data_IF_456725046009
#
_entry.id   IF_456725046009
#
_cell.length_a   1.000
_cell.length_b   1.000
_cell.length_c   1.000
_cell.angle_alpha   90.00
_cell.angle_beta   90.00
_cell.angle_gamma   90.00
#
_symmetry.space_group_name_H-M   'P 1'
#
loop_
_entity.id
_entity.type
_entity.pdbx_description
1 polymer ?
#
# COMPACT_ATOMS: atom_id res chain seq x y z
N UNK A 1 -19.09 34.33 2.35
CA UNK A 1 -18.84 34.26 3.26
C UNK A 1 -18.84 33.46 4.53
N UNK A 2 -17.27 32.63 5.23
CA UNK A 2 -17.36 31.72 5.76
C UNK A 2 -17.67 32.61 7.19
N UNK A 3 -18.89 31.58 8.19
CA UNK A 3 -19.08 32.26 9.17
C UNK A 3 -17.45 31.75 10.65
N UNK A 4 -16.79 32.79 11.11
CA UNK A 4 -15.87 32.15 11.94
C UNK A 4 -16.14 31.48 12.63
N UNK A 5 -17.08 31.52 13.74
CA UNK A 5 -17.28 30.58 14.80
C UNK A 5 -17.42 29.27 15.08
N UNK A 6 -17.91 28.19 13.62
CA UNK A 6 -18.01 27.19 13.74
C UNK A 6 -16.39 26.77 13.34
N UNK A 7 -15.04 26.99 12.64
CA UNK A 7 -14.46 26.61 11.85
C UNK A 7 -13.06 26.47 12.67
N UNK A 8 -13.09 27.09 14.19
CA UNK A 8 -12.12 26.60 15.64
C UNK A 8 -12.21 25.39 15.86
N UNK A 9 -12.52 24.55 15.81
CA UNK A 9 -12.32 23.40 16.35
C UNK A 9 -11.31 22.78 15.97
N UNK A 10 -10.26 22.17 16.44
CA UNK A 10 -9.15 21.59 16.02
C UNK A 10 -8.48 22.17 15.01
N UNK A 11 -8.34 23.83 14.73
CA UNK A 11 -7.30 24.38 13.01
C UNK A 11 -6.98 25.23 13.79
N UNK A 12 -7.16 26.32 14.96
CA UNK A 12 -6.32 27.06 15.55
C UNK A 12 -5.94 27.01 17.26
N UNK A 13 -4.53 27.19 16.78
CA UNK A 13 -3.87 27.05 18.57
C UNK A 13 -4.00 28.27 19.09
N UNK A 14 -4.61 28.72 20.26
CA UNK A 14 -5.00 29.83 20.77
C UNK A 14 -3.86 30.20 21.64
N UNK A 15 -2.94 30.74 20.85
CA UNK A 15 -1.46 31.50 21.54
C UNK A 15 -2.06 32.16 22.34
N UNK A 16 -3.01 33.49 22.49
CA UNK A 16 -3.35 34.04 23.50
C UNK A 16 -3.53 33.55 25.09
N UNK A 17 -3.96 32.20 25.03
CA UNK A 17 -4.49 31.50 25.68
C UNK A 17 -2.72 30.83 26.59
N UNK A 18 -2.49 30.24 25.54
CA UNK A 18 -1.04 30.23 25.93
C UNK A 18 0.17 31.02 26.73
N UNK A 19 -0.70 32.37 26.15
CA UNK A 19 0.59 33.30 26.66
C UNK A 19 0.14 33.44 28.05
N UNK A 20 -1.29 33.49 28.38
CA UNK A 20 -1.77 33.72 29.78
C UNK A 20 -1.08 32.42 31.01
N UNK A 21 -1.41 31.22 30.30
CA UNK A 21 -1.17 30.17 30.99
C UNK A 21 0.90 30.39 31.23
N UNK A 22 1.76 30.60 30.17
CA UNK A 22 3.01 30.58 30.13
C UNK A 22 3.20 29.45 29.46
N UNK A 23 3.08 28.83 28.66
CA UNK A 23 3.31 27.76 27.83
C UNK A 23 3.05 28.47 26.62
N UNK A 24 3.30 29.16 25.89
CA UNK A 24 3.58 30.00 24.40
C UNK A 24 4.69 29.46 24.40
N UNK A 25 5.76 29.38 25.04
CA UNK A 25 7.39 29.61 24.31
C UNK A 25 7.54 27.89 23.78
N UNK A 26 7.24 26.94 24.66
CA UNK A 26 6.63 25.15 24.51
C UNK A 26 5.82 25.28 22.89
N UNK A 27 4.39 26.10 22.80
CA UNK A 27 3.77 25.84 22.14
C UNK A 27 4.57 26.36 20.46
N UNK A 28 5.14 27.10 20.54
CA UNK A 28 6.09 27.80 19.54
C UNK A 28 7.56 26.58 19.03
N UNK A 29 7.93 26.41 20.23
CA UNK A 29 9.46 25.33 19.91
C UNK A 29 8.07 23.79 19.06
N UNK A 30 6.92 23.81 19.50
CA UNK A 30 6.48 22.35 18.85
C UNK A 30 6.05 22.82 17.53
N UNK A 31 6.06 24.57 16.89
CA UNK A 31 5.44 24.67 15.72
C UNK A 31 6.32 24.54 14.73
N UNK A 32 7.98 25.24 15.50
CA UNK A 32 9.25 25.26 14.91
C UNK A 32 9.31 23.22 14.08
N UNK A 33 9.80 22.89 15.32
CA UNK A 33 9.80 21.40 15.36
C UNK A 33 8.74 20.82 14.20
N UNK A 34 7.63 20.78 14.43
CA UNK A 34 6.56 20.41 13.30
C UNK A 34 6.92 20.98 11.55
N UNK A 35 7.33 22.55 11.49
CA UNK A 35 7.52 22.56 10.38
C UNK A 35 9.12 22.22 9.69
N UNK A 36 10.15 21.85 10.23
CA UNK A 36 10.99 20.96 9.89
C UNK A 36 10.57 19.51 9.71
N UNK A 37 9.92 19.02 10.37
CA UNK A 37 9.15 17.53 10.11
C UNK A 37 8.20 17.37 9.06
N UNK A 38 7.69 18.36 8.61
CA UNK A 38 7.12 19.30 7.28
C UNK A 38 8.25 18.72 6.15
N UNK A 39 8.68 19.53 6.49
CA UNK A 39 10.11 19.88 5.43
C UNK A 39 10.54 18.60 5.07
N UNK A 40 10.84 17.39 5.98
CA UNK A 40 11.06 16.25 5.71
C UNK A 40 9.92 15.46 4.84
N UNK A 41 9.04 15.83 5.77
CA UNK A 41 7.80 14.91 4.79
C UNK A 41 7.66 15.09 3.20
N UNK A 42 7.75 16.26 3.16
CA UNK A 42 8.31 16.45 1.68
C UNK A 42 8.94 15.88 1.04
N UNK A 43 10.12 15.30 0.80
CA UNK A 43 11.37 14.40 0.70
C UNK A 43 10.43 12.66 0.67
N UNK A 44 10.00 12.41 1.67
CA UNK A 44 9.54 11.26 1.96
C UNK A 44 8.00 11.40 1.15
N UNK A 45 7.25 11.83 0.87
CA UNK A 45 5.73 12.19 -0.41
C UNK A 45 6.50 12.13 -1.63
N UNK A 46 7.62 12.65 -2.30
CA UNK A 46 8.18 12.67 -3.53
C UNK A 46 8.60 11.15 -3.55
N UNK A 47 9.34 10.84 -2.46
CA UNK A 47 9.67 9.33 -2.72
C UNK A 47 9.07 8.03 -2.89
N UNK A 48 7.55 8.78 -2.29
CA UNK A 48 6.44 7.77 -1.92
C UNK A 48 5.68 7.90 -3.26
N UNK A 49 5.81 8.86 -3.88
CA UNK A 49 5.14 9.04 -5.32
C UNK A 49 5.89 8.69 -6.59
N UNK A 50 7.37 8.64 -6.13
CA UNK A 50 8.49 8.15 -7.58
C UNK A 50 8.17 6.79 -7.44
N UNK A 51 7.99 6.25 -5.87
CA UNK A 51 8.02 4.28 -5.57
C UNK A 51 6.97 3.88 -6.40
N UNK A 52 5.58 4.52 -6.41
CA UNK A 52 4.59 4.22 -6.55
C UNK A 52 4.27 4.24 -8.24
N UNK A 53 4.95 5.24 -9.00
CA UNK A 53 4.79 5.53 -10.20
C UNK A 53 5.90 4.48 -11.08
N UNK A 54 7.16 4.08 -10.64
CA UNK A 54 7.91 3.07 -11.12
C UNK A 54 8.13 2.02 -10.66
N UNK A 55 7.60 1.75 -9.66
CA UNK A 55 7.49 0.02 -9.49
C UNK A 55 6.54 -0.39 -9.71
N UNK A 56 6.48 -1.88 -10.64
CA UNK A 56 5.26 -2.57 -10.50
C UNK A 56 4.78 -3.50 -9.61
N UNK A 57 4.95 -3.31 -7.91
CA UNK A 57 4.15 -4.14 -7.67
C UNK A 57 3.19 -4.61 -7.14
N UNK A 58 2.30 -3.05 -7.49
CA UNK A 58 0.45 -3.15 -7.26
C UNK A 58 0.37 -3.39 -9.07
N UNK A 59 -1.29 -4.57 -9.06
CA UNK A 59 -2.20 -4.33 -9.73
C UNK A 59 -2.06 -2.80 -10.41
N UNK A 60 -2.29 -1.90 -11.32
CA UNK A 60 -2.11 -0.55 -11.88
C UNK A 60 -3.60 -0.33 -11.50
N UNK A 61 -4.56 -0.75 -10.98
CA UNK A 61 -5.61 -0.41 -10.56
C UNK A 61 -5.52 -0.21 -9.19
N UNK A 62 -5.23 -0.78 -8.46
CA UNK A 62 -4.44 -0.39 -6.84
C UNK A 62 -3.22 0.90 -6.62
N UNK A 63 -2.82 0.62 -7.58
CA UNK A 63 -1.75 1.48 -7.49
C UNK A 63 -2.19 2.93 -8.03
N UNK A 64 -3.29 3.14 -9.02
CA UNK A 64 -3.62 4.36 -8.89
C UNK A 64 -4.17 4.88 -7.88
N UNK A 65 -5.51 3.81 -7.21
CA UNK A 65 -5.95 4.37 -5.91
C UNK A 65 -4.86 4.63 -4.74
N UNK A 66 -3.88 4.21 -4.48
CA UNK A 66 -2.81 4.27 -3.45
C UNK A 66 -2.00 5.40 -3.97
N UNK A 67 -1.89 5.94 -5.10
CA UNK A 67 -1.41 6.92 -5.56
C UNK A 67 -1.79 8.44 -5.17
N UNK A 68 -3.33 8.40 -4.64
CA UNK A 68 -4.28 9.21 -4.38
C UNK A 68 -3.74 9.52 -2.86
N UNK A 69 -2.79 8.53 -2.08
CA UNK A 69 -2.27 9.29 -1.12
C UNK A 69 -1.06 10.17 -0.69
N UNK A 70 -0.21 10.30 -1.70
CA UNK A 70 0.55 11.01 -1.86
C UNK A 70 -0.17 12.67 -2.72
N UNK A 71 -0.96 12.13 -3.32
CA UNK A 71 -1.70 13.25 -4.05
C UNK A 71 -2.50 14.35 -3.08
N UNK A 72 -3.17 13.75 -1.95
CA UNK A 72 -4.13 14.73 -1.46
C UNK A 72 -2.75 14.81 -0.17
N UNK A 73 -1.88 14.23 0.46
CA UNK A 73 -0.98 14.78 1.65
C UNK A 73 -0.32 15.69 1.15
N UNK A 74 0.43 16.07 -0.05
CA UNK A 74 1.35 16.92 -0.71
C UNK A 74 1.16 18.28 -0.26
N UNK A 75 -0.38 18.38 -0.54
CA UNK A 75 -1.35 19.78 -0.98
C UNK A 75 -1.66 20.25 1.31
N UNK A 76 -1.86 19.27 1.29
CA UNK A 76 -2.13 19.56 2.69
C UNK A 76 -1.21 19.65 3.66
N UNK A 77 0.19 19.33 3.58
CA UNK A 77 1.70 19.62 3.98
C UNK A 77 1.94 21.34 4.02
N UNK A 78 1.78 21.93 2.30
CA UNK A 78 1.89 23.14 1.68
C UNK A 78 1.08 24.00 2.72
N UNK A 79 -0.32 23.43 2.66
CA UNK A 79 -1.38 24.20 3.58
C UNK A 79 -0.80 24.14 4.96
N UNK A 80 -0.72 23.42 5.53
CA UNK A 80 0.14 23.06 7.00
C UNK A 80 1.06 24.08 7.44
N UNK A 81 2.07 23.85 6.27
CA UNK A 81 3.63 24.95 6.69
C UNK A 81 2.97 26.39 6.40
N UNK A 82 1.68 26.80 5.51
CA UNK A 82 1.47 28.02 5.47
C UNK A 82 0.79 28.60 6.99
N UNK A 83 0.14 27.09 7.09
CA UNK A 83 -0.70 27.64 8.91
C UNK A 83 0.25 28.34 9.67
N UNK A 84 0.99 27.60 9.62
CA UNK A 84 2.68 27.72 10.64
C UNK A 84 3.28 28.69 10.57
N UNK A 85 3.46 29.18 9.31
CA UNK A 85 4.06 30.59 9.14
C UNK A 85 2.98 31.58 9.43
N UNK A 86 1.43 31.38 9.00
CA UNK A 86 0.97 32.41 9.83
C UNK A 86 0.68 32.62 11.25
N UNK A 87 0.47 31.33 11.83
CA UNK A 87 0.34 31.66 13.27
C UNK A 87 1.31 31.93 14.13
N UNK A 88 2.82 31.73 13.13
CA UNK A 88 4.28 32.69 14.00
C UNK A 88 4.23 33.97 13.57
N UNK A 89 3.82 34.24 12.48
CA UNK A 89 3.95 35.58 12.36
C UNK A 89 3.14 36.99 13.03
N UNK A 90 1.28 36.04 13.33
CA UNK A 90 0.56 36.62 13.67
C UNK A 90 0.26 36.32 15.20
N UNK A 91 0.73 37.04 16.03
CA UNK A 91 0.10 36.05 17.64
C UNK A 91 -1.11 36.41 18.04
N UNK A 92 -1.76 37.14 17.61
CA UNK A 92 -3.21 37.10 17.95
C UNK A 92 -4.24 36.55 17.23
N UNK A 93 -4.68 35.67 18.21
CA UNK A 93 -5.56 34.71 17.43
C UNK A 93 -6.53 35.18 16.77
N UNK A 94 -7.14 36.91 17.27
CA UNK A 94 -8.66 37.32 16.56
C UNK A 94 -7.90 38.30 15.68
N UNK A 95 -6.96 38.06 15.59
CA UNK A 95 -6.26 38.65 13.92
C UNK A 95 -6.43 37.88 13.13
N UNK A 96 -5.43 36.51 13.55
CA UNK A 96 -5.33 35.64 13.04
C UNK A 96 -6.91 34.93 11.76
N UNK A 97 -7.49 34.52 12.71
CA UNK A 97 -8.82 34.32 12.65
C UNK A 97 -9.80 35.05 11.23
N UNK A 98 -9.66 36.47 11.68
CA UNK A 98 -10.10 37.13 10.58
C UNK A 98 -9.27 37.13 8.89
N UNK A 99 -8.15 36.54 9.08
CA UNK A 99 -7.36 36.50 7.77
C UNK A 99 -7.58 35.68 7.05
N UNK A 100 -8.11 35.67 5.66
CA UNK A 100 -8.75 34.79 4.52
C UNK A 100 -7.74 34.49 4.13
N UNK A 101 -6.65 34.58 3.91
CA UNK A 101 -5.66 33.68 3.29
C UNK A 101 -5.24 32.26 4.71
N UNK A 102 -5.55 32.55 5.49
CA UNK A 102 -4.93 31.59 6.80
C UNK A 102 -6.17 30.67 6.52
N UNK A 103 -7.53 31.31 6.73
CA UNK A 103 -8.90 30.41 6.37
C UNK A 103 -8.68 29.71 5.53
N UNK A 104 -8.67 29.96 4.07
CA UNK A 104 -8.35 29.38 2.96
C UNK A 104 -7.87 27.89 3.29
N UNK A 105 -6.05 28.11 3.89
CA UNK A 105 -5.22 27.39 3.88
C UNK A 105 -5.89 26.30 5.12
N UNK A 106 -6.51 26.23 6.05
CA UNK A 106 -7.16 26.00 6.74
C UNK A 106 -8.31 25.12 5.78
N UNK A 107 -9.62 25.54 5.24
CA UNK A 107 -10.40 24.70 4.26
C UNK A 107 -9.43 24.10 3.80
N UNK A 108 -8.87 24.37 3.00
CA UNK A 108 -7.68 23.30 1.98
C UNK A 108 -7.64 21.70 2.94
N UNK A 109 -6.71 22.48 4.10
CA UNK A 109 -5.93 21.19 4.55
C UNK A 109 -7.15 20.09 5.06
N UNK A 110 -8.08 20.86 6.09
CA UNK A 110 -9.33 20.03 6.58
C UNK A 110 -10.17 19.07 5.33
N UNK A 111 -10.11 19.83 4.05
CA UNK A 111 -10.90 19.02 3.14
C UNK A 111 -9.87 17.90 2.45
N UNK A 112 -8.53 18.25 2.68
CA UNK A 112 -7.59 17.05 2.12
C UNK A 112 -7.19 15.95 3.31
N UNK A 113 -7.48 16.16 4.59
CA UNK A 113 -7.06 15.57 5.73
C UNK A 113 -8.63 14.26 5.43
N UNK A 114 -10.00 14.87 5.26
CA UNK A 114 -10.86 13.62 4.99
C UNK A 114 -10.65 13.07 3.88
N UNK A 115 -9.68 13.40 2.91
CA UNK A 115 -9.66 12.18 2.08
C UNK A 115 -8.95 10.84 2.65
N UNK A 116 -8.15 11.26 3.49
CA UNK A 116 -6.41 10.18 4.53
C UNK A 116 -8.19 9.62 5.20
N UNK A 117 -9.15 10.00 5.94
CA UNK A 117 -9.46 9.07 6.96
C UNK A 117 -10.68 8.42 5.94
N UNK A 118 -11.54 8.69 4.93
CA UNK A 118 -11.92 7.78 4.29
C UNK A 118 -10.94 7.18 3.08
N UNK A 119 -9.81 6.81 3.17
CA UNK A 119 -8.32 6.44 2.11
C UNK A 119 -9.23 4.75 2.66
N UNK A 120 -9.24 3.95 3.79
CA UNK A 120 -8.88 2.45 3.72
C UNK A 120 -9.79 1.82 3.36
N UNK A 121 -11.10 2.33 3.27
CA UNK A 121 -12.09 1.43 2.62
C UNK A 121 -11.65 1.28 1.20
N UNK A 122 -11.29 2.02 0.13
CA UNK A 122 -11.24 2.22 -1.34
C UNK A 122 -9.93 1.18 -1.70
N UNK A 123 -9.50 1.01 -0.93
CA UNK A 123 -8.55 0.02 -1.67
C UNK A 123 -8.61 -1.68 -0.95
N UNK A 124 -9.35 -1.74 -0.31
CA UNK A 124 -9.98 -2.49 -0.12
C UNK A 124 -11.06 -3.15 -0.57
N UNK A 125 -12.45 -2.37 -1.07
CA UNK A 125 -13.11 -2.78 -2.16
C UNK A 125 -12.50 -3.13 -3.50
N UNK A 126 -11.31 -2.20 -4.32
CA UNK A 126 -11.12 -2.68 -5.04
C UNK A 126 -10.59 -4.57 -4.91
N UNK A 127 -10.00 -4.19 -3.64
CA UNK A 127 -9.54 -5.89 -3.46
C UNK A 127 -10.76 -6.98 -3.87
N UNK A 128 -11.38 -6.68 -3.15
CA UNK A 128 -13.01 -7.17 -2.79
C UNK A 128 -13.07 -7.58 -4.28
N UNK A 129 -13.57 -6.60 -5.51
CA UNK A 129 -13.66 -6.96 -6.85
C UNK A 129 -12.61 -7.72 -7.55
N UNK A 130 -11.15 -8.08 -7.13
CA UNK A 130 -10.43 -8.25 -7.60
C UNK A 130 -10.46 -9.58 -7.47
N UNK A 131 -10.71 -9.86 -6.48
CA UNK A 131 -11.40 -11.19 -5.99
C UNK A 131 -12.24 -12.44 -5.94
N UNK A 132 -13.47 -11.65 -6.26
CA UNK A 132 -14.67 -11.94 -7.16
C UNK A 132 -14.48 -12.09 -8.75
N UNK A 133 -13.92 -10.96 -9.37
CA UNK A 133 -13.19 -11.22 -10.50
C UNK A 133 -12.11 -11.53 -11.21
N UNK A 134 -11.56 -12.53 -10.94
CA UNK A 134 -9.99 -12.82 -10.70
C UNK A 134 -10.07 -13.02 -12.11
N UNK A 135 -10.41 -13.89 -12.67
CA UNK A 135 -10.07 -14.41 -14.24
C UNK A 135 -10.34 -13.01 -15.17
N UNK A 136 -11.21 -11.81 -15.02
CA UNK A 136 -11.29 -10.68 -15.67
C UNK A 136 -10.71 -9.81 -15.56
N UNK A 137 -10.20 -9.60 -14.28
CA UNK A 137 -9.02 -8.05 -13.90
C UNK A 137 -7.38 -8.78 -14.62
N UNK A 138 -7.06 -9.98 -14.51
CA UNK A 138 -6.32 -10.44 -15.41
C UNK A 138 -6.38 -10.24 -16.56
N UNK A 139 -7.15 -10.22 -17.41
CA UNK A 139 -7.73 -9.66 -18.75
C UNK A 139 -7.75 -8.54 -19.16
N UNK A 140 -8.72 -7.93 -18.41
CA UNK A 140 -9.21 -6.66 -18.94
C UNK A 140 -8.38 -5.44 -17.65
N UNK A 141 -7.56 -4.71 -18.19
CA UNK A 141 -7.14 -3.73 -17.19
C UNK A 141 -8.28 -2.68 -16.27
N UNK A 142 -9.29 -3.12 -16.98
CA UNK A 142 -10.92 -1.88 -16.33
C UNK A 142 -10.34 -0.68 -15.50
N UNK A 143 -9.70 -0.06 -15.86
CA UNK A 143 -9.05 1.05 -15.20
C UNK A 143 -10.19 2.18 -14.67
N UNK A 144 -11.16 2.29 -15.52
CA UNK A 144 -12.36 2.91 -14.99
C UNK A 144 -12.94 2.43 -13.14
N UNK A 145 -12.65 1.21 -13.15
CA UNK A 145 -12.95 1.03 -11.80
C UNK A 145 -12.27 1.52 -10.77
N UNK A 146 -11.18 2.16 -10.63
CA UNK A 146 -10.19 2.57 -9.86
C UNK A 146 -10.36 4.15 -10.03
N UNK A 147 -10.98 4.94 -10.96
CA UNK A 147 -10.84 6.13 -11.39
C UNK A 147 -12.58 6.51 -10.72
N UNK A 148 -13.95 5.58 -11.01
CA UNK A 148 -14.56 5.98 -10.30
C UNK A 148 -14.49 5.66 -8.45
N UNK A 149 -13.88 4.73 -8.50
CA UNK A 149 -13.70 4.51 -6.92
C UNK A 149 -12.68 5.86 -6.38
N UNK A 150 -11.80 5.87 -7.21
CA UNK A 150 -11.41 7.66 -6.52
C UNK A 150 -12.30 8.55 -6.30
N UNK A 151 -13.19 9.29 -7.61
CA UNK A 151 -13.68 9.88 -7.68
C UNK A 151 -15.15 9.88 -6.76
N UNK A 152 -15.44 8.92 -5.99
CA UNK A 152 -16.42 8.83 -4.52
C UNK A 152 -15.54 9.14 -3.65
N UNK A 153 -15.02 8.44 -3.45
CA UNK A 153 -13.61 8.70 -2.36
C UNK A 153 -13.66 10.45 -2.81
N UNK A 154 -13.25 11.03 -3.28
CA UNK A 154 -13.00 12.89 -3.22
C UNK A 154 -14.79 13.34 -2.74
N UNK A 155 -15.43 13.19 -3.71
CA UNK A 155 -16.80 13.53 -3.25
C UNK A 155 -17.54 12.89 -1.63
N UNK A 156 -17.10 11.97 -1.50
CA UNK A 156 -17.60 12.15 0.07
C UNK A 156 -16.73 12.42 1.10
N UNK A 157 -15.65 12.70 0.81
CA UNK A 157 -14.18 13.20 1.78
C UNK A 157 -15.03 14.50 1.57
N UNK A 158 -14.75 15.37 0.09
CA UNK A 158 -15.04 16.72 -0.16
C UNK A 158 -16.64 17.35 0.65
N UNK A 159 -17.76 16.64 0.46
CA UNK A 159 -18.86 16.18 1.28
C UNK A 159 -19.03 16.83 2.71
N UNK A 160 -18.38 15.66 3.09
CA UNK A 160 -17.94 15.08 5.00
C UNK A 160 -17.06 16.54 5.60
N UNK A 161 -15.95 16.96 4.63
CA UNK A 161 -15.44 17.50 4.93
C UNK A 161 -15.93 19.18 5.25
N UNK A 162 -17.15 19.34 4.00
CA UNK A 162 -18.01 20.45 4.24
C UNK A 162 -19.16 20.96 5.09
N UNK A 163 -19.64 19.66 5.75
CA UNK A 163 -20.51 19.26 6.80
C UNK A 163 -19.49 19.14 8.26
N UNK A 164 -18.16 18.90 8.72
CA UNK A 164 -17.74 19.25 8.83
C UNK A 164 -17.48 20.28 9.47
N UNK A 165 -17.07 21.65 8.37
CA UNK A 165 -16.44 22.93 8.64
C UNK A 165 -17.92 23.74 8.73
N UNK A 166 -19.04 23.55 8.03
CA UNK A 166 -20.07 23.89 8.30
C UNK A 166 -21.44 24.08 8.99
N UNK A 167 -21.34 22.32 8.87
CA UNK A 167 -22.70 21.94 9.29
C UNK A 167 -22.65 21.98 11.07
N UNK A 168 -23.54 21.38 11.62
CA UNK A 168 -24.49 21.33 12.93
C UNK A 168 -23.97 19.62 12.82
N UNK A 169 -23.86 18.82 14.34
CA UNK A 169 -24.07 17.49 14.44
C UNK A 169 -22.30 16.57 14.18
N UNK A 170 -21.55 17.45 14.60
CA UNK A 170 -20.07 17.33 14.25
C UNK A 170 -19.73 15.77 14.61
N UNK A 171 -20.14 15.74 15.92
CA UNK A 171 -20.19 13.89 16.66
C UNK A 171 -20.45 12.76 16.24
N UNK A 172 -21.80 13.15 15.06
CA UNK A 172 -22.42 11.88 14.79
C UNK A 172 -21.34 11.62 13.40
N UNK A 173 -21.06 13.19 12.46
CA UNK A 173 -20.20 12.60 11.50
C UNK A 173 -18.63 12.10 11.65
N UNK A 174 -18.29 12.67 13.13
CA UNK A 174 -16.79 11.48 13.53
C UNK A 174 -16.94 9.97 13.81
N UNK A 175 -18.19 9.90 14.38
CA UNK A 175 -18.87 8.75 14.52
C UNK A 175 -18.68 7.50 13.44
N UNK A 176 -19.42 8.58 12.35
CA UNK A 176 -19.52 7.51 11.17
C UNK A 176 -18.17 7.48 10.50
N UNK A 177 -17.24 7.98 10.40
CA UNK A 177 -15.99 8.33 9.65
C UNK A 177 -15.28 6.76 10.60
N UNK A 178 -15.62 6.82 11.79
CA UNK A 178 -15.03 5.93 12.59
C UNK A 178 -15.51 4.51 12.38
N UNK A 179 -16.85 4.55 12.48
CA UNK A 179 -17.62 3.28 11.87
C UNK A 179 -17.17 2.58 10.46
N UNK A 180 -17.14 3.62 9.51
CA UNK A 180 -16.70 3.18 8.39
C UNK A 180 -15.48 2.67 7.87
N UNK A 181 -14.20 3.14 8.98
CA UNK A 181 -12.97 2.72 8.84
C UNK A 181 -12.53 1.05 9.60
N UNK A 182 -13.21 1.09 10.86
CA UNK A 182 -13.77 -0.15 11.07
C UNK A 182 -14.16 -1.42 10.25
N UNK A 183 -15.37 -0.96 9.80
CA UNK A 183 -15.62 -1.96 8.82
C UNK A 183 -14.62 -2.43 7.69
N UNK A 184 -14.27 -1.48 7.19
CA UNK A 184 -12.84 -1.38 6.25
C UNK A 184 -11.82 -2.48 7.02
N UNK A 185 -11.58 -2.21 7.56
CA UNK A 185 -10.46 -3.11 8.44
C UNK A 185 -11.43 -4.40 9.12
N UNK A 186 -12.01 -4.58 9.46
CA UNK A 186 -13.10 -5.96 9.76
C UNK A 186 -12.80 -6.47 7.88
N UNK A 187 -13.18 -6.25 6.98
CA UNK A 187 -13.12 -6.40 5.76
C UNK A 187 -11.90 -7.14 5.37
N UNK A 188 -10.85 -6.21 5.61
CA UNK A 188 -9.33 -6.44 5.10
C UNK A 188 -8.90 -8.02 5.73
N UNK A 189 -9.56 -7.92 6.89
CA UNK A 189 -9.26 -9.47 7.61
C UNK A 189 -10.24 -10.63 7.57
N UNK A 190 -11.37 -9.92 6.86
CA UNK A 190 -12.34 -11.45 6.46
C UNK A 190 -11.79 -11.79 4.48
N UNK A 191 -11.26 -10.72 3.75
CA UNK A 191 -10.56 -11.28 3.10
C UNK A 191 -9.60 -11.50 2.49
N UNK A 192 -8.34 -11.28 4.00
CA UNK A 192 -7.55 -12.10 3.95
C UNK A 192 -7.50 -13.39 4.21
N UNK A 193 -8.31 -13.89 4.95
CA UNK A 193 -8.71 -15.48 5.42
C UNK A 193 -9.70 -16.07 4.63
N UNK A 194 -10.06 -15.65 3.49
CA UNK A 194 -11.21 -16.03 2.70
C UNK A 194 -10.07 -15.78 1.34
N UNK A 195 -9.08 -15.19 0.99
CA UNK A 195 -7.86 -15.52 -0.13
C UNK A 195 -7.16 -16.61 0.43
N UNK A 196 -6.40 -16.32 1.46
CA UNK A 196 -5.57 -17.53 1.88
C UNK A 196 -6.47 -18.83 1.80
N UNK A 197 -7.70 -18.87 2.23
CA UNK A 197 -8.47 -20.56 2.07
C UNK A 197 -8.62 -21.17 0.44
N UNK A 198 -8.84 -19.63 -0.51
CA UNK A 198 -8.98 -19.38 -1.77
C UNK A 198 -7.52 -20.04 -2.98
N UNK A 199 -6.68 -19.54 -2.20
CA UNK A 199 -5.41 -19.36 -2.67
C UNK A 199 -4.98 -20.86 -2.27
N UNK A 200 -5.15 -21.76 -1.04
CA UNK A 200 -5.10 -22.18 -0.95
C UNK A 200 -4.99 -24.04 -1.36
N UNK A 201 -6.41 -23.64 -2.08
CA UNK A 201 -7.25 -24.64 -2.76
C UNK A 201 -6.91 -24.69 -3.90
N UNK A 202 -6.38 -23.51 -5.08
CA UNK A 202 -6.41 -23.07 -6.27
C UNK A 202 -4.73 -23.61 -6.66
N UNK A 203 -3.68 -23.25 -5.32
CA UNK A 203 -2.05 -23.28 -5.65
C UNK A 203 -1.25 -24.43 -5.00
N UNK A 204 -2.20 -25.86 -4.83
CA UNK A 204 -1.48 -27.36 -4.68
C UNK A 204 -0.29 -28.00 -5.30
N UNK A 205 0.10 -26.54 -6.20
CA UNK A 205 1.85 -26.84 -7.08
C UNK A 205 2.78 -25.67 -7.33
N UNK A 206 2.31 -24.68 -6.88
CA UNK A 206 3.81 -23.61 -7.44
C UNK A 206 4.04 -22.73 -5.80
N UNK A 207 5.15 -22.46 -5.41
CA UNK A 207 6.00 -21.99 -4.50
C UNK A 207 6.16 -20.88 -4.90
N UNK A 208 4.82 -19.31 -5.16
CA UNK A 208 4.82 -18.51 -4.85
C UNK A 208 3.94 -17.83 -4.03
N UNK A 209 5.15 -17.16 -3.02
CA UNK A 209 4.66 -15.82 -2.29
C UNK A 209 4.39 -14.41 -2.72
N UNK A 210 3.05 -14.73 -3.32
CA UNK A 210 3.00 -13.45 -3.73
C UNK A 210 2.15 -12.92 -2.26
N UNK A 211 3.16 -11.88 -1.80
CA UNK A 211 2.77 -11.20 -0.65
C UNK A 211 1.41 -10.52 -0.40
N UNK A 212 0.49 -11.06 0.29
CA UNK A 212 -1.01 -10.16 0.97
C UNK A 212 -0.28 -9.40 1.66
N UNK A 213 0.96 -9.80 2.40
CA UNK A 213 1.46 -8.85 3.47
C UNK A 213 1.77 -7.38 3.66
N UNK A 214 2.18 -7.03 2.29
CA UNK A 214 2.41 -5.62 1.90
C UNK A 214 1.51 -4.70 2.11
N UNK A 215 0.66 -5.16 1.52
CA UNK A 215 -1.13 -4.39 1.54
C UNK A 215 -1.95 -4.53 3.01
N UNK A 216 -1.81 -5.55 3.53
CA UNK A 216 -2.11 -6.12 4.72
C UNK A 216 -1.51 -4.84 5.99
N UNK A 217 -0.30 -4.42 5.70
CA UNK A 217 0.36 -3.62 6.86
C UNK A 217 -0.07 -2.53 6.50
N UNK A 218 0.06 -2.07 4.93
CA UNK A 218 -0.58 -0.62 4.29
C UNK A 218 -2.19 -0.47 5.18
N UNK A 219 -2.83 -1.22 4.88
CA UNK A 219 -4.69 -1.23 5.36
C UNK A 219 -4.64 -1.02 7.20
N UNK A 220 -3.83 -1.91 7.81
CA UNK A 220 -3.23 -2.07 8.86
C UNK A 220 -3.25 -0.26 9.67
N UNK A 221 -1.74 -0.06 9.11
CA UNK A 221 -1.21 1.17 9.51
C UNK A 221 -2.38 2.45 9.11
N UNK A 222 -2.85 2.29 8.06
CA UNK A 222 -3.58 3.46 7.45
C UNK A 222 -4.87 3.08 8.64
N UNK A 223 -5.39 2.27 8.90
CA UNK A 223 -6.78 1.88 9.68
C UNK A 223 -6.72 2.66 11.13
N UNK A 224 -5.19 2.63 11.89
CA UNK A 224 -4.65 2.84 13.25
C UNK A 224 -4.52 3.94 13.19
N UNK A 225 -3.92 4.93 12.05
CA UNK A 225 -3.77 6.63 11.98
C UNK A 225 -5.03 6.96 12.01
N UNK A 226 -6.32 6.41 11.01
CA UNK A 226 -7.37 7.29 10.82
C UNK A 226 -8.20 6.50 12.30
N UNK A 227 -8.28 5.99 12.60
CA UNK A 227 -8.80 5.90 14.09
C UNK A 227 -8.42 6.51 15.44
N UNK A 228 -6.33 6.79 15.51
CA UNK A 228 -5.64 7.82 16.11
C UNK A 228 -6.39 9.23 15.96
N UNK A 229 -6.60 9.37 14.47
CA UNK A 229 -6.60 11.00 14.48
C UNK A 229 -8.50 11.26 14.22
N UNK A 230 -9.00 10.41 14.57
CA UNK A 230 -10.36 10.35 14.71
C UNK A 230 -11.11 10.35 16.23
N UNK A 231 -10.20 9.96 16.82
CA UNK A 231 -10.17 9.29 18.90
C UNK A 231 -9.67 10.86 19.17
N UNK A 232 -8.87 11.88 18.37
CA UNK A 232 -8.29 13.48 18.69
C UNK A 232 -9.41 14.15 18.30
N UNK A 233 -10.08 14.38 17.10
CA UNK A 233 -11.37 14.70 16.86
C UNK A 233 -12.80 14.56 18.12
N UNK A 234 -12.83 13.81 18.46
CA UNK A 234 -13.58 13.30 19.59
C UNK A 234 -13.23 14.11 21.12
N UNK A 235 -11.75 14.03 21.46
CA UNK A 235 -11.46 14.55 22.24
C UNK A 235 -11.65 16.30 22.07
N UNK A 236 -11.39 16.44 21.10
CA UNK A 236 -11.24 18.46 21.26
C UNK A 236 -12.92 18.83 20.80
N UNK A 237 -13.86 17.62 20.59
CA UNK A 237 -15.27 17.88 20.44
C UNK A 237 -16.03 18.59 22.11
N UNK A 238 -15.51 17.24 23.16
CA UNK A 238 -15.66 17.10 23.97
C UNK A 238 -15.00 17.44 25.26
N UNK A 239 -13.89 18.08 25.42
CA UNK A 239 -12.87 18.99 26.05
C UNK A 239 -13.65 20.42 26.06
N UNK A 240 -13.94 21.14 27.07
CA UNK A 240 -14.16 22.05 27.55
C UNK A 240 -12.92 23.22 27.72
N UNK A 241 -12.03 22.76 27.97
CA UNK A 241 -10.70 23.37 28.37
C UNK A 241 -9.97 23.79 27.30
N UNK A 242 -9.17 24.91 26.72
CA UNK A 242 -8.54 25.31 26.00
C UNK A 242 -7.24 24.71 25.89
N UNK A 243 -6.58 24.99 27.03
CA UNK A 243 -5.46 23.89 26.71
C UNK A 243 -5.41 22.87 26.32
N UNK A 244 -6.42 21.82 26.86
CA UNK A 244 -6.39 20.38 26.40
C UNK A 244 -7.09 20.47 25.23
N UNK A 245 -7.29 21.65 24.50
CA UNK A 245 -7.66 21.36 22.95
C UNK A 245 -6.31 21.76 22.30
N UNK A 246 -5.60 22.82 22.41
CA UNK A 246 -4.26 22.84 21.95
C UNK A 246 -3.09 21.93 22.38
N UNK A 247 -3.62 21.08 22.81
CA UNK A 247 -2.30 19.97 23.26
C UNK A 247 -2.91 18.41 22.47
N UNK A 248 -4.32 18.85 22.15
CA UNK A 248 -4.78 17.91 21.47
C UNK A 248 -4.88 18.75 19.60
N UNK A 249 -4.86 18.98 19.49
CA UNK A 249 -4.31 20.22 18.23
C UNK A 249 -3.23 19.56 17.82
N UNK A 250 -1.96 19.57 18.35
CA UNK A 250 -0.32 18.99 18.28
C UNK A 250 -0.40 17.87 18.42
N UNK A 251 -0.95 17.47 19.47
CA UNK A 251 -0.73 15.59 19.02
C UNK A 251 -1.39 14.95 17.81
N UNK A 252 -2.85 15.47 17.02
CA UNK A 252 -3.39 15.78 15.94
C UNK A 252 -2.01 15.94 14.45
N UNK A 253 -1.74 16.98 14.51
CA UNK A 253 -0.97 17.34 13.76
C UNK A 253 0.43 16.42 13.77
N UNK A 254 0.95 16.33 14.75
CA UNK A 254 2.08 14.79 14.70
C UNK A 254 1.46 13.66 14.22
N UNK A 255 0.16 13.03 14.72
CA UNK A 255 -0.37 12.38 14.22
C UNK A 255 -0.43 12.10 12.63
N UNK A 256 -1.09 13.41 11.82
CA UNK A 256 -1.25 13.58 10.74
C UNK A 256 0.40 13.39 9.75
N UNK A 257 1.06 14.04 10.92
CA UNK A 257 2.74 13.72 10.24
C UNK A 257 3.10 12.36 9.72
N UNK A 258 3.13 11.78 11.36
CA UNK A 258 3.46 10.43 11.25
C UNK A 258 2.76 9.11 10.28
N UNK A 259 1.70 9.76 9.98
CA UNK A 259 0.41 8.84 8.55
C UNK A 259 1.15 8.69 7.67
N UNK A 260 2.09 10.39 7.09
CA UNK A 260 2.88 10.27 5.98
C UNK A 260 4.46 9.38 6.00
N UNK A 261 4.87 9.52 7.03
CA UNK A 261 6.29 8.83 7.21
C UNK A 261 6.17 7.52 7.47
N UNK A 262 5.57 6.97 8.28
CA UNK A 262 5.28 5.72 9.02
C UNK A 262 4.34 4.73 7.85
N UNK A 263 3.05 5.36 7.24
CA UNK A 263 2.80 4.25 6.58
C UNK A 263 3.41 4.04 4.77
N UNK A 264 4.33 4.97 4.01
CA UNK A 264 5.31 4.57 3.42
C UNK A 264 6.63 3.83 4.13
N UNK A 265 6.74 4.21 5.07
CA UNK A 265 8.12 3.18 5.89
C UNK A 265 7.90 1.93 5.59
N UNK A 266 6.98 1.38 6.35
CA UNK A 266 5.82 0.26 6.46
C UNK A 266 5.82 -0.69 4.77
N UNK A 267 5.39 0.33 4.29
CA UNK A 267 5.30 0.04 2.56
C UNK A 267 6.79 -0.48 2.22
N UNK A 268 7.56 0.28 2.35
CA UNK A 268 9.07 0.39 2.10
C UNK A 268 10.15 -0.97 2.45
N UNK A 269 9.57 -0.98 4.01
CA UNK A 269 10.06 -2.13 4.84
C UNK A 269 9.52 -3.69 4.09
N UNK A 270 8.59 -3.83 4.00
CA UNK A 270 7.50 -4.86 3.97
C UNK A 270 7.79 -5.24 1.92
N UNK A 271 8.45 -4.61 1.17
CA UNK A 271 8.36 -4.36 -0.33
C UNK A 271 9.83 -4.48 -0.98
N UNK A 272 9.97 -5.81 -1.32
CA UNK A 272 11.49 -6.05 -1.52
C UNK A 272 11.72 -5.12 -3.24
N UNK A 273 10.91 -5.27 -3.83
CA UNK A 273 10.89 -4.36 -4.47
C UNK A 273 11.35 -2.38 -5.17
N UNK A 274 10.79 -2.17 -3.71
CA UNK A 274 11.01 -0.93 -3.59
C UNK A 274 12.11 -0.85 -2.78
N UNK A 275 12.46 -1.30 -2.09
CA UNK A 275 14.17 -1.89 -1.49
C UNK A 275 15.11 -1.52 -2.43
N UNK A 276 14.95 -2.45 -3.18
CA UNK A 276 15.68 -2.52 -4.76
C UNK A 276 16.07 -1.18 -5.69
N UNK A 277 14.66 -0.75 -5.87
CA UNK A 277 14.60 0.89 -6.45
C UNK A 277 15.62 1.83 -5.50
N UNK A 278 15.10 1.62 -4.17
CA UNK A 278 15.68 2.81 -3.09
C UNK A 278 17.33 2.39 -3.23
N UNK A 279 17.90 1.39 -3.01
CA UNK A 279 19.23 0.76 -3.21
C UNK A 279 19.78 1.60 -4.40
N UNK A 280 19.28 1.33 -5.70
CA UNK A 280 19.20 1.87 -7.06
C UNK A 280 20.03 3.57 -6.84
N UNK A 281 18.70 3.94 -6.56
CA UNK A 281 18.41 5.70 -6.02
C UNK A 281 19.78 5.82 -5.17
N UNK A 282 19.89 5.30 -4.49
CA UNK A 282 20.60 5.47 -3.33
C UNK A 282 22.38 5.64 -3.82
N UNK A 283 22.66 4.46 -4.63
CA UNK A 283 23.76 4.19 -5.58
C UNK A 283 23.82 5.34 -6.59
N UNK A 284 23.13 5.73 -7.38
CA UNK A 284 23.19 6.93 -8.38
C UNK A 284 23.95 8.04 -7.73
N UNK A 285 23.09 8.44 -6.38
CA UNK A 285 23.20 9.80 -5.45
C UNK A 285 24.36 9.93 -4.86
N UNK A 286 24.80 8.25 -4.38
CA UNK A 286 26.12 8.67 -4.25
C UNK A 286 27.25 8.58 -5.04
N UNK A 287 27.19 8.21 -6.17
CA UNK A 287 27.83 8.18 -6.89
C UNK A 287 27.78 9.63 -7.89
N UNK A 288 27.40 10.20 -7.60
CA UNK A 288 26.86 11.74 -8.25
C UNK A 288 27.56 12.96 -7.00
N UNK A 289 27.21 12.42 -5.46
CA UNK A 289 27.87 13.44 -5.08
C UNK A 289 29.62 12.72 -4.17
N UNK A 290 30.02 11.66 -4.75
CA UNK A 290 31.10 11.11 -4.85
C UNK A 290 31.83 11.01 -6.24
N UNK A 291 32.26 12.45 -6.76
CA UNK A 291 33.14 12.48 -7.64
C UNK A 291 34.53 11.60 -7.59
N UNK A 292 34.05 10.48 -7.76
CA UNK A 292 35.42 9.63 -8.19
C UNK A 292 36.31 10.53 -9.33
N UNK A 293 37.28 10.61 -8.92
CA UNK A 293 39.15 10.85 -9.71
C UNK A 293 38.59 9.69 -10.71
N UNK A 294 38.18 9.82 -11.83
CA UNK A 294 37.97 8.48 -12.83
C UNK A 294 39.01 9.57 -14.19
N UNK A 295 40.20 10.16 -14.26
CA UNK A 295 40.92 10.03 -15.43
C UNK A 295 41.29 8.38 -15.37
N UNK A 296 41.09 8.37 -16.71
CA UNK A 296 41.60 6.63 -16.78
C UNK A 296 40.59 6.19 -17.68
N UNK A 297 40.82 5.94 -18.79
CA UNK A 297 39.89 5.38 -20.17
C UNK A 297 38.28 5.02 -20.28
N UNK A 298 38.37 6.60 -21.38
CA UNK A 298 37.31 6.01 -22.47
C UNK A 298 37.53 5.18 -23.48
N UNK A 299 37.28 4.10 -23.50
CA UNK A 299 36.28 3.43 -25.30
C UNK A 299 36.08 2.18 -24.78
N UNK A 300 34.42 2.35 -24.89
CA UNK A 300 33.47 1.63 -25.32
C UNK A 300 32.01 1.43 -24.95
N UNK A 301 31.67 2.41 -25.83
CA UNK A 301 29.98 2.73 -25.83
C UNK A 301 29.60 1.83 -26.30
N UNK A 302 29.35 0.33 -26.17
CA UNK A 302 28.47 -1.34 -26.45
C UNK A 302 27.04 -0.36 -26.56
N UNK A 303 27.04 -0.39 -27.85
CA UNK A 303 25.75 -0.20 -28.85
C UNK A 303 24.76 -1.25 -27.86
N UNK A 304 23.66 -0.97 -27.60
CA UNK A 304 22.94 -1.90 -27.59
C UNK A 304 22.74 -3.09 -28.48
N UNK A 305 23.12 -4.32 -28.15
CA UNK A 305 23.19 -5.18 -29.03
C UNK A 305 21.49 -6.32 -28.71
N UNK A 306 20.70 -6.16 -29.51
CA UNK A 306 19.60 -6.31 -30.06
C UNK A 306 20.24 -8.19 -30.00
N UNK A 307 19.92 -8.48 -29.05
CA UNK A 307 20.07 -10.63 -29.26
C UNK A 307 19.25 -10.87 -29.71
N UNK A 308 19.44 -11.32 -31.48
CA UNK A 308 19.00 -12.16 -32.20
C UNK A 308 18.77 -13.81 -31.39
N UNK A 309 17.63 -13.84 -31.07
CA UNK A 309 17.07 -15.40 -30.46
C UNK A 309 16.14 -15.82 -31.48
N UNK A 310 16.42 -17.22 -31.65
CA UNK A 310 15.33 -17.81 -32.52
C UNK A 310 14.94 -19.04 -31.60
N UNK A 311 13.48 -18.81 -31.98
CA UNK A 311 12.40 -19.56 -31.67
C UNK A 311 12.38 -20.89 -31.69
N UNK A 312 11.83 -21.81 -30.99
CA UNK A 312 11.36 -23.37 -31.40
C UNK A 312 11.41 -24.08 -32.44
N UNK A 313 10.67 -23.15 -33.37
CA UNK A 313 10.94 -23.54 -34.76
C UNK A 313 12.01 -22.77 -35.36
N UNK A 314 12.88 -22.22 -35.62
CA UNK A 314 14.10 -21.49 -36.07
C UNK A 314 14.08 -20.22 -36.28
N UNK A 315 12.86 -19.16 -35.84
CA UNK A 315 12.71 -18.31 -36.61
C UNK A 315 13.21 -17.13 -35.65
N UNK A 316 13.96 -16.05 -36.63
CA UNK A 316 14.17 -14.73 -35.67
C UNK A 316 13.35 -14.66 -34.71
N UNK A 317 13.55 -13.87 -33.53
CA UNK A 317 12.41 -13.15 -33.00
C UNK A 317 13.62 -12.01 -32.44
N UNK A 318 13.02 -10.85 -32.60
CA UNK A 318 13.13 -9.56 -31.99
C UNK A 318 12.87 -9.18 -30.68
N UNK A 319 13.70 -10.08 -29.53
CA UNK A 319 13.20 -9.50 -27.91
C UNK A 319 13.63 -8.38 -27.86
N UNK A 320 12.89 -7.41 -27.27
CA UNK A 320 12.92 -5.80 -26.50
C UNK A 320 12.88 -6.23 -25.29
N UNK A 321 14.58 -5.71 -24.76
CA UNK A 321 15.14 -6.07 -23.72
C UNK A 321 13.71 -5.15 -22.35
N UNK A 322 12.80 -5.53 -22.40
CA UNK A 322 11.91 -5.99 -21.05
C UNK A 322 12.48 -6.76 -19.66
N UNK A 323 12.56 -6.28 -18.57
CA UNK A 323 13.20 -6.86 -17.59
C UNK A 323 12.81 -9.02 -17.08
N UNK A 324 11.46 -8.41 -17.92
CA UNK A 324 10.93 -9.89 -17.87
C UNK A 324 11.79 -11.45 -18.58
N UNK A 325 12.91 -10.99 -19.25
CA UNK A 325 12.96 -12.23 -19.77
C UNK A 325 14.62 -12.77 -19.44
N UNK A 326 15.54 -11.59 -18.63
CA UNK A 326 16.37 -11.85 -18.18
C UNK A 326 16.00 -12.74 -17.09
N UNK A 327 15.32 -12.14 -16.26
CA UNK A 327 14.76 -12.68 -14.62
C UNK A 327 14.41 -14.38 -15.22
N UNK A 328 13.91 -14.48 -16.30
CA UNK A 328 13.33 -15.96 -16.71
C UNK A 328 14.31 -16.56 -17.12
N UNK A 329 15.19 -16.54 -18.05
CA UNK A 329 16.64 -17.20 -18.10
C UNK A 329 17.89 -17.33 -17.39
N UNK A 330 17.75 -16.17 -16.42
CA UNK A 330 18.41 -16.54 -15.13
C UNK A 330 18.16 -17.82 -14.42
N UNK A 331 16.86 -17.50 -13.99
CA UNK A 331 16.28 -18.56 -13.57
C UNK A 331 16.59 -20.46 -14.12
N UNK A 332 15.99 -19.78 -15.48
CA UNK A 332 16.30 -21.34 -16.08
C UNK A 332 18.07 -21.77 -16.02
N UNK A 333 18.85 -20.77 -16.24
CA UNK A 333 20.16 -20.84 -16.87
C UNK A 333 20.64 -21.47 -14.83
N UNK A 334 20.08 -21.08 -14.31
CA UNK A 334 20.36 -21.63 -12.48
C UNK A 334 19.90 -22.85 -12.69
N UNK A 335 18.93 -23.64 -12.47
CA UNK A 335 17.87 -24.23 -12.77
C UNK A 335 18.99 -25.69 -13.66
N UNK A 336 19.26 -25.16 -14.68
CA UNK A 336 19.75 -26.18 -16.05
C UNK A 336 21.13 -26.46 -15.05
N UNK A 337 22.50 -25.66 -15.04
CA UNK A 337 23.55 -25.90 -14.58
C UNK A 337 23.39 -26.01 -13.17
N UNK A 338 22.50 -26.58 -12.15
CA UNK A 338 22.35 -26.65 -10.52
C UNK A 338 23.25 -28.12 -11.09
N UNK A 339 24.42 -28.51 -9.92
CA UNK A 339 24.96 -29.67 -9.92
C UNK A 339 23.52 -31.04 -9.13
N UNK A 340 23.54 -32.03 -10.09
CA UNK A 340 22.88 -32.81 -9.51
C UNK A 340 23.00 -33.00 -7.81
N UNK A 341 21.91 -32.82 -7.08
CA UNK A 341 21.83 -33.24 -5.66
C UNK A 341 22.39 -34.29 -5.84
N UNK A 342 23.75 -34.78 -4.31
CA UNK A 342 23.61 -36.08 -4.15
C UNK A 342 22.64 -36.86 -3.20
N UNK A 343 22.78 -38.47 -3.63
CA UNK A 343 22.14 -39.49 -3.61
C UNK A 343 21.67 -39.83 -2.25
N UNK A 344 22.17 -39.08 -1.11
CA UNK A 344 21.95 -39.33 -0.02
C UNK A 344 21.22 -38.95 0.47
N UNK A 345 19.76 -37.67 0.07
CA UNK A 345 18.80 -37.27 0.28
C UNK A 345 17.30 -37.94 -0.30
N UNK A 346 17.59 -38.97 -1.32
CA UNK A 346 16.48 -39.84 -2.23
C UNK A 346 16.57 -40.75 -1.20
N UNK A 347 17.09 -41.55 -0.19
CA UNK A 347 17.01 -42.80 0.73
C UNK A 347 16.15 -42.65 2.03
N UNK A 348 16.59 -41.21 2.30
CA UNK A 348 15.43 -40.89 4.04
C UNK A 348 14.69 -40.59 3.62
N UNK A 349 13.65 -40.37 2.54
CA UNK A 349 12.34 -40.13 1.90
C UNK A 349 11.78 -41.12 1.40
N UNK A 350 12.42 -42.35 2.11
CA UNK A 350 11.74 -43.53 0.94
C UNK A 350 11.04 -44.37 2.68
N UNK A 351 12.40 -44.36 3.40
CA UNK A 351 12.16 -45.25 4.30
C UNK A 351 11.39 -44.44 5.51
N UNK A 352 11.25 -43.09 5.27
CA UNK A 352 9.76 -42.38 6.35
C UNK A 352 8.48 -42.87 6.22
N UNK A 353 8.04 -43.87 5.14
CA UNK A 353 6.70 -43.87 4.52
C UNK A 353 6.80 -45.38 4.72
N UNK A 354 7.44 -45.93 4.85
CA UNK A 354 7.31 -47.66 5.08
C UNK A 354 6.99 -47.83 6.95
N UNK A 355 6.94 -46.54 7.98
CA UNK A 355 6.68 -46.90 9.19
C UNK A 355 5.22 -46.58 9.95
N UNK A 356 4.32 -46.29 8.62
CA UNK A 356 3.26 -45.99 9.08
C UNK A 356 1.81 -47.35 8.36
N UNK A 357 2.46 -48.85 8.73
CA UNK A 357 1.07 -49.81 8.38
C UNK A 357 1.56 -50.45 10.12
N UNK A 358 0.02 -50.59 11.05
CA UNK A 358 0.18 -51.78 12.24
C UNK A 358 -0.52 -53.39 11.45
N UNK A 359 0.09 -53.79 11.77
CA UNK A 359 0.13 -55.46 11.63
C UNK A 359 -1.58 -55.94 11.91
N UNK A 360 -1.99 -56.75 11.31
CA UNK A 360 -3.45 -57.80 11.22
C UNK A 360 -3.63 -58.26 12.20
N UNK A 361 -4.82 -58.57 12.54
CA UNK A 361 -5.52 -59.85 12.68
C UNK A 361 -6.64 -60.51 12.00
N UNK A 362 -6.34 -61.76 12.20
CA UNK A 362 -7.27 -62.70 11.48
C UNK A 362 -8.71 -62.48 11.68
N UNK A 363 -9.68 -63.41 10.58
CA UNK A 363 -9.63 -64.53 9.87
C UNK A 363 -10.76 -64.93 9.41
N UNK A 364 -10.61 -66.38 8.50
CA UNK A 364 -11.83 -67.10 8.11
C UNK A 364 -12.44 -66.62 6.13
N UNK A 365 -11.88 -67.71 5.81
CA UNK A 365 -12.89 -68.34 4.78
C UNK A 365 -13.53 -67.60 3.70
N UNK A 366 -13.42 -68.90 2.50
CA UNK A 366 -13.43 -69.73 1.18
C UNK A 366 -13.71 -69.59 0.16
N UNK A 367 -13.04 -70.80 -0.67
CA UNK A 367 -13.80 -71.41 -1.84
C UNK A 367 -13.80 -70.61 -3.13
N UNK A 368 -12.80 -70.82 -4.21
CA UNK A 368 -12.77 -71.99 -5.21
C UNK A 368 -12.82 -70.61 -6.99
N UNK A 369 -12.29 -71.27 -7.63
CA UNK A 369 -12.47 -71.37 -9.47
C UNK A 369 -11.99 -70.47 -9.63
N UNK A 370 -11.59 -70.30 -11.44
CA UNK A 370 -10.76 -71.45 -12.34
C UNK A 370 -10.76 -70.77 -13.53
N UNK A 371 -9.66 -70.90 -14.65
CA UNK A 371 -9.05 -70.50 -15.98
C UNK A 371 -10.31 -70.25 -16.87
N UNK A 372 -9.38 -69.38 -17.59
CA UNK A 372 -9.44 -69.43 -18.91
C UNK A 372 -9.28 -68.38 -19.81
N UNK A 373 -8.08 -67.82 -20.30
CA UNK A 373 -7.98 -67.95 -21.73
C UNK A 373 -8.77 -68.24 -22.76
N UNK A 374 -9.03 -66.99 -23.81
CA UNK A 374 -9.19 -66.96 -25.03
C UNK A 374 -8.90 -66.07 -25.69
N UNK A 375 -8.19 -66.32 -26.69
CA UNK A 375 -7.12 -65.03 -27.89
C UNK A 375 -8.55 -64.63 -29.01
N UNK A 376 -8.44 -63.62 -29.45
CA UNK A 376 -8.01 -62.98 -30.45
C UNK A 376 -9.46 -63.59 -31.66
N UNK A 377 -10.08 -62.22 -32.60
CA UNK A 377 -10.16 -62.10 -33.81
C UNK A 377 -10.57 -60.83 -34.79
N UNK A 378 -9.60 -60.06 -34.85
CA UNK A 378 -9.36 -59.36 -36.34
C UNK A 378 -10.58 -58.69 -36.90
N UNK A 379 -10.46 -57.45 -36.87
CA UNK A 379 -10.70 -56.70 -38.26
C UNK A 379 -10.86 -56.96 -39.17
N UNK A 380 -11.97 -56.54 -40.78
CA UNK A 380 -11.58 -56.15 -41.40
C UNK A 380 -11.93 -54.54 -41.91
N UNK A 381 -11.01 -53.66 -42.66
CA UNK A 381 -10.86 -52.33 -43.18
C UNK A 381 -11.56 -52.80 -44.73
N UNK A 382 -12.03 -51.46 -44.76
CA UNK A 382 -12.14 -51.29 -46.24
C UNK A 382 -13.82 -50.56 -46.24
N UNK A 383 -14.30 -48.98 -46.75
CA UNK A 383 -13.50 -48.17 -47.55
C UNK A 383 -14.82 -47.45 -48.12
N UNK A 384 -14.29 -45.91 -48.36
CA UNK A 384 -15.14 -45.41 -49.54
C UNK A 384 -16.73 -45.20 -48.93
N UNK A 385 -17.09 -44.22 -48.25
CA UNK A 385 -17.56 -42.58 -49.37
C UNK A 385 -17.05 -41.12 -48.15
#
# INVERSE_FOLDING_TARGET
>A
MLSPTSMYKLTVMNMTTAAIEQTDTIFRAALILEWVLISIGFGETMLLWYLLRYTNQYHRNLAMIVEQLPNQYFPSLLARMYMIYKQLTIPNTAELINDQSFLFAVWLRNSLLFVAFYFAPFPVIERCFATVYMQDYETNKRRWISYLLSAILFIIAFTSAQFFIFGSYREVHIFLITGFNLVAFGLTFVMERYNKKRYSKLRKNVNSDYSLSPFKVMCFSIAFFASLCTSMLHVDEWTESQTIRNWVYMAFNFSCWSYGTIVPFFMLAYNPLWQKELKRLGNRICCCLIHKNRIGEETSRKKKKTMKVKDTFGRNCLVDDTEHSTIYFSQLNAEWNAPPEPDSKRRKSRDKKMELVPPTAAQHQSVASRRSISNGSTSPRQEIN
#
